data_IF_273645212200
#
_entry.id   IF_273645212200
#
_cell.length_a   1.000
_cell.length_b   1.000
_cell.length_c   1.000
_cell.angle_alpha   90.00
_cell.angle_beta   90.00
_cell.angle_gamma   90.00
#
_symmetry.space_group_name_H-M   'P 1'
#
loop_
_entity.id
_entity.type
_entity.pdbx_description
1 polymer ?
#
# COMPACT_ATOMS: atom_id res chain seq x y z
N UNK A 1 46.93 36.01 45.02
CA UNK A 1 46.05 36.90 44.46
C UNK A 1 45.26 36.31 42.76
N UNK A 2 44.25 35.67 42.65
CA UNK A 2 44.05 34.82 41.63
C UNK A 2 43.13 36.12 40.68
N UNK A 3 43.39 36.55 39.27
CA UNK A 3 42.82 37.04 38.08
C UNK A 3 42.16 35.97 37.34
N UNK A 4 41.13 35.74 37.19
CA UNK A 4 40.61 35.12 35.85
C UNK A 4 39.89 35.53 35.31
N UNK A 5 40.39 35.77 33.94
CA UNK A 5 39.78 36.38 32.73
C UNK A 5 38.80 35.70 32.09
N UNK A 6 37.41 35.81 32.32
CA UNK A 6 36.38 35.20 32.06
C UNK A 6 36.45 35.62 30.15
N UNK A 7 37.01 34.46 29.15
CA UNK A 7 36.67 34.25 27.91
C UNK A 7 35.08 33.87 27.54
N UNK A 8 34.25 34.98 27.04
CA UNK A 8 32.89 34.58 27.11
C UNK A 8 32.63 33.67 25.49
N UNK A 9 32.98 32.77 24.96
CA UNK A 9 32.89 32.52 23.80
C UNK A 9 31.26 31.98 23.49
N UNK A 10 30.47 33.65 22.84
CA UNK A 10 29.49 32.91 22.69
C UNK A 10 29.13 32.09 21.21
N UNK A 11 29.41 30.77 21.85
CA UNK A 11 28.52 29.93 20.41
C UNK A 11 27.27 29.81 19.88
N UNK A 12 27.08 30.25 19.19
CA UNK A 12 25.72 30.37 18.30
C UNK A 12 25.58 29.02 17.73
N UNK A 13 24.94 28.44 18.71
CA UNK A 13 24.17 27.78 17.98
C UNK A 13 23.52 27.55 16.69
N UNK A 14 23.82 27.14 15.80
CA UNK A 14 22.97 27.27 14.27
C UNK A 14 22.15 25.98 14.54
N UNK A 15 20.86 26.08 15.12
CA UNK A 15 19.78 25.17 14.84
C UNK A 15 19.86 24.44 13.68
N UNK A 16 20.07 23.35 13.53
CA UNK A 16 19.96 22.80 12.06
C UNK A 16 18.44 22.38 12.59
N UNK A 17 17.44 22.90 12.05
CA UNK A 17 16.16 22.78 11.47
C UNK A 17 15.99 21.41 11.56
N UNK A 18 15.13 20.47 12.13
CA UNK A 18 15.08 18.99 12.01
C UNK A 18 14.32 18.48 10.45
N UNK A 19 14.90 17.70 9.81
CA UNK A 19 13.88 17.22 8.54
C UNK A 19 12.58 17.43 8.13
N UNK A 20 12.28 18.31 7.45
CA UNK A 20 10.96 18.54 6.99
C UNK A 20 9.53 17.48 7.04
N UNK A 21 8.58 17.48 8.11
CA UNK A 21 7.82 16.57 8.05
C UNK A 21 6.41 16.62 6.98
N UNK A 22 6.63 16.96 6.00
CA UNK A 22 6.22 17.17 5.07
C UNK A 22 6.31 17.64 3.51
N UNK A 23 5.84 16.70 2.71
CA UNK A 23 6.75 16.69 0.86
C UNK A 23 5.81 17.86 0.19
N UNK A 24 6.62 18.63 -0.54
CA UNK A 24 5.22 19.66 -1.20
C UNK A 24 5.26 18.86 -2.48
N UNK A 25 4.18 18.90 -2.83
CA UNK A 25 3.27 18.26 -4.24
C UNK A 25 3.74 18.74 -5.40
N UNK A 26 4.62 18.57 -6.05
CA UNK A 26 5.02 19.41 -7.19
C UNK A 26 3.96 18.82 -8.62
N UNK A 27 4.24 19.72 -9.69
CA UNK A 27 3.22 19.56 -11.40
C UNK A 27 3.58 18.18 -11.86
N UNK A 28 2.70 17.42 -11.84
CA UNK A 28 2.95 15.60 -11.89
C UNK A 28 3.33 14.82 -11.05
N UNK A 29 2.55 15.38 -9.68
CA UNK A 29 2.63 14.53 -8.81
C UNK A 29 1.38 13.66 -8.75
N UNK A 30 1.21 12.31 -8.29
CA UNK A 30 -0.35 12.10 -7.95
C UNK A 30 0.37 11.32 -6.38
N UNK A 31 -0.81 11.18 -5.27
CA UNK A 31 -0.95 10.76 -4.04
C UNK A 31 -0.47 9.17 -4.27
N UNK A 32 -0.65 8.44 -5.30
CA UNK A 32 -0.31 7.30 -5.59
C UNK A 32 1.14 7.20 -6.03
N UNK A 33 1.93 8.22 -6.52
CA UNK A 33 3.09 8.22 -7.20
C UNK A 33 4.19 8.98 -5.46
N UNK A 34 3.17 9.78 -4.63
CA UNK A 34 4.24 10.33 -3.61
C UNK A 34 4.01 8.77 -2.59
N UNK A 35 3.18 8.25 -2.58
CA UNK A 35 2.94 7.06 -1.53
C UNK A 35 4.34 6.37 -2.03
N UNK A 36 4.13 5.43 -2.96
CA UNK A 36 5.00 5.12 -3.54
C UNK A 36 6.46 5.00 -3.20
N UNK A 37 7.29 6.46 -3.57
CA UNK A 37 8.09 6.89 -3.38
C UNK A 37 8.71 7.21 -2.20
N UNK A 38 7.31 7.49 -1.21
CA UNK A 38 7.46 7.14 0.75
C UNK A 38 7.23 5.96 0.79
N UNK A 39 7.16 4.74 0.18
CA UNK A 39 7.51 3.75 0.86
C UNK A 39 6.04 2.94 1.29
N UNK A 40 4.85 3.92 1.36
CA UNK A 40 3.46 3.75 2.13
C UNK A 40 2.51 3.35 0.94
N UNK A 41 1.49 2.77 0.95
CA UNK A 41 0.41 2.66 0.77
C UNK A 41 -0.22 3.69 0.30
N UNK A 42 -0.96 3.63 -0.23
CA UNK A 42 -2.13 5.12 -0.70
C UNK A 42 -3.11 5.18 0.17
N UNK A 43 -3.66 4.10 1.65
CA UNK A 43 -4.43 3.87 2.47
C UNK A 43 -3.60 4.66 3.48
N UNK A 44 -2.36 4.33 3.69
CA UNK A 44 -1.41 4.84 4.67
C UNK A 44 -1.53 6.46 4.62
N UNK A 45 -0.66 6.62 3.48
CA UNK A 45 -0.63 8.51 2.77
C UNK A 45 -2.24 9.24 2.97
N UNK A 46 -3.05 8.50 2.91
CA UNK A 46 -4.43 9.32 3.33
C UNK A 46 -4.70 9.39 4.70
N UNK A 47 -4.63 8.31 5.29
CA UNK A 47 -4.62 8.01 6.85
C UNK A 47 -3.87 9.09 7.30
N UNK A 48 -2.73 9.19 7.11
CA UNK A 48 -1.83 10.46 7.25
C UNK A 48 -2.49 11.99 6.83
N UNK A 49 -3.53 11.56 5.99
CA UNK A 49 -3.64 12.97 5.60
C UNK A 49 -5.40 13.14 5.42
N UNK A 50 -5.70 12.99 6.52
CA UNK A 50 -7.26 13.08 6.65
C UNK A 50 -8.17 14.69 6.41
N UNK A 51 -6.86 15.93 6.19
CA UNK A 51 -7.73 17.27 6.16
C UNK A 51 -7.67 16.82 4.48
N UNK A 52 -7.40 16.01 3.80
CA UNK A 52 -7.08 15.85 1.89
C UNK A 52 -8.71 13.96 1.42
N UNK A 53 -9.77 15.00 0.93
CA UNK A 53 -11.10 14.26 0.88
C UNK A 53 -10.97 14.03 -0.44
N UNK A 54 -10.07 14.05 -1.14
CA UNK A 54 -10.56 13.71 -2.23
C UNK A 54 -8.81 13.54 -3.11
N UNK A 55 -8.47 12.25 -2.88
CA UNK A 55 -7.11 11.94 -3.01
C UNK A 55 -6.67 12.13 -4.22
N UNK A 56 -7.62 12.28 -5.51
CA UNK A 56 -7.68 12.04 -6.84
C UNK A 56 -7.02 13.56 -7.46
N UNK A 57 -7.28 14.53 -6.59
CA UNK A 57 -7.38 16.30 -6.47
C UNK A 57 -6.32 16.74 -5.20
N UNK A 58 -5.05 16.82 -5.23
CA UNK A 58 -3.67 17.24 -5.42
C UNK A 58 -3.41 18.31 -6.10
N UNK A 59 -2.85 19.35 -5.51
CA UNK A 59 -2.51 20.99 -6.04
C UNK A 59 -0.96 21.17 -6.29
N UNK A 60 -0.25 22.01 -6.88
CA UNK A 60 1.09 22.04 -6.66
C UNK A 60 1.41 23.26 -5.76
N UNK A 61 2.75 22.99 -4.53
CA UNK A 61 2.35 23.66 -3.49
C UNK A 61 1.98 23.02 -2.10
N UNK A 62 0.86 22.08 -2.19
CA UNK A 62 0.29 21.90 -1.40
C UNK A 62 0.78 20.70 -0.38
N UNK A 63 1.12 20.81 1.38
CA UNK A 63 1.80 19.97 1.61
C UNK A 63 0.94 18.67 1.98
N UNK A 64 1.69 17.51 1.83
CA UNK A 64 1.55 16.48 1.65
C UNK A 64 2.41 15.32 2.98
N UNK A 65 1.66 15.23 4.32
CA UNK A 65 1.94 14.39 5.19
C UNK A 65 2.88 13.17 4.67
N UNK A 66 4.04 12.97 4.88
CA UNK A 66 4.59 11.50 4.20
C UNK A 66 5.24 11.19 5.93
N UNK A 67 4.61 11.39 6.92
CA UNK A 67 5.15 10.87 8.20
C UNK A 67 4.72 9.69 8.21
N UNK A 68 5.50 8.30 8.55
CA UNK A 68 5.60 7.00 8.89
C UNK A 68 4.70 7.31 10.55
N UNK A 69 3.93 7.59 11.20
CA UNK A 69 3.76 7.25 12.11
C UNK A 69 3.66 5.69 12.76
N UNK A 70 4.77 5.31 13.79
CA UNK A 70 4.91 4.01 14.00
C UNK A 70 6.42 3.59 13.48
N UNK A 71 7.29 3.16 13.69
CA UNK A 71 8.46 2.13 13.88
C UNK A 71 8.94 1.94 12.31
N UNK A 72 9.78 1.90 11.90
CA UNK A 72 10.73 1.13 10.51
C UNK A 72 9.92 -0.60 10.52
N UNK A 73 8.90 -0.69 9.92
CA UNK A 73 8.69 -1.97 9.14
C UNK A 73 9.20 -2.16 8.74
N UNK A 74 10.34 -2.81 8.56
CA UNK A 74 11.35 -3.74 8.37
C UNK A 74 10.26 -4.47 6.75
N UNK A 75 10.23 -3.93 5.33
CA UNK A 75 9.71 -4.57 4.14
C UNK A 75 9.13 -5.90 4.68
N UNK A 76 7.89 -6.14 4.65
CA UNK A 76 7.29 -7.56 4.90
C UNK A 76 7.80 -7.57 6.25
N UNK A 77 6.05 -7.44 7.57
CA UNK A 77 5.67 -8.39 8.26
C UNK A 77 4.26 -7.80 8.94
N UNK A 78 2.59 -8.09 7.68
CA UNK A 78 1.61 -7.36 7.97
C UNK A 78 1.27 -8.41 9.20
N UNK A 79 1.26 -8.04 10.67
CA UNK A 79 1.20 -8.97 11.33
C UNK A 79 -0.70 -8.96 11.23
N UNK A 80 -1.11 -10.34 10.99
CA UNK A 80 -2.44 -10.53 11.27
C UNK A 80 -3.19 -10.42 9.54
N UNK A 81 -4.48 -10.23 9.60
CA UNK A 81 -5.40 -10.00 8.49
C UNK A 81 -5.68 -8.65 8.53
N UNK A 82 -5.66 -8.16 6.99
CA UNK A 82 -6.12 -6.59 6.67
C UNK A 82 -7.66 -6.80 6.01
N UNK A 83 -8.49 -5.80 5.96
CA UNK A 83 -9.51 -6.10 4.83
C UNK A 83 -9.14 -5.34 3.85
N UNK A 84 -9.65 -6.01 2.41
CA UNK A 84 -9.43 -5.93 1.12
C UNK A 84 -10.50 -5.80 0.38
N UNK A 85 -10.70 -5.14 -0.89
CA UNK A 85 -11.95 -5.44 -1.90
C UNK A 85 -11.15 -6.25 -2.54
N UNK A 86 -12.12 -7.40 -2.95
CA UNK A 86 -12.01 -8.64 -3.90
C UNK A 86 -12.97 -8.36 -5.05
N UNK A 87 -12.16 -8.32 -5.94
CA UNK A 87 -13.14 -8.85 -7.49
C UNK A 87 -12.69 -9.52 -8.34
N UNK A 88 -13.42 -10.17 -9.16
CA UNK A 88 -13.19 -11.36 -9.55
C UNK A 88 -13.03 -11.45 -11.33
N UNK A 89 -12.31 -11.92 -12.01
CA UNK A 89 -12.06 -12.12 -13.42
C UNK A 89 -11.90 -13.37 -13.83
N UNK A 90 -12.29 -13.86 -15.00
CA UNK A 90 -11.84 -15.11 -15.67
C UNK A 90 -11.24 -15.00 -17.19
N UNK A 91 -10.88 -13.78 -17.73
CA UNK A 91 -10.33 -13.65 -19.23
C UNK A 91 -8.64 -13.70 -18.78
N UNK A 92 -8.17 -13.91 -19.71
CA UNK A 92 -6.83 -14.11 -20.04
C UNK A 92 -5.63 -15.24 -19.56
N UNK A 93 -4.40 -15.79 -19.85
CA UNK A 93 -4.08 -16.70 -20.12
C UNK A 93 -2.72 -17.07 -19.58
N UNK A 94 -2.12 -16.12 -19.34
CA UNK A 94 -1.12 -15.55 -19.09
C UNK A 94 -0.85 -14.22 -17.70
N UNK A 95 -0.49 -14.49 -16.94
CA UNK A 95 0.21 -13.45 -15.66
C UNK A 95 1.11 -12.74 -16.14
N UNK A 96 0.81 -11.32 -15.40
CA UNK A 96 2.21 -10.32 -15.52
C UNK A 96 3.25 -10.87 -14.88
N UNK A 97 3.32 -12.25 -14.20
CA UNK A 97 4.72 -12.67 -13.71
C UNK A 97 4.84 -13.53 -15.05
N UNK A 98 4.11 -14.07 -15.84
CA UNK A 98 4.50 -15.39 -16.69
C UNK A 98 3.76 -16.74 -16.63
N UNK A 99 2.75 -16.98 -15.41
CA UNK A 99 2.18 -18.22 -15.36
C UNK A 99 0.96 -18.18 -16.29
N UNK A 100 0.60 -19.69 -16.38
CA UNK A 100 -0.82 -19.57 -16.35
C UNK A 100 -1.76 -19.10 -15.35
N UNK A 101 -2.89 -18.84 -15.46
CA UNK A 101 -3.66 -18.31 -14.63
C UNK A 101 -4.43 -20.05 -13.99
N UNK A 102 -4.64 -19.88 -12.79
CA UNK A 102 -5.15 -20.96 -12.03
C UNK A 102 -6.61 -20.70 -10.89
N UNK A 103 -7.76 -21.10 -11.18
CA UNK A 103 -8.53 -21.06 -10.12
C UNK A 103 -8.02 -21.58 -8.39
N UNK A 104 -8.22 -20.96 -7.45
CA UNK A 104 -7.55 -21.14 -6.20
C UNK A 104 -6.67 -20.77 -6.20
N UNK A 105 -5.44 -20.01 -7.32
CA UNK A 105 -4.00 -19.40 -7.28
C UNK A 105 -3.75 -18.40 -7.38
N UNK A 106 -4.18 -18.01 -8.42
CA UNK A 106 -3.60 -16.49 -9.35
C UNK A 106 -4.20 -15.65 -8.42
N UNK A 107 -3.74 -14.45 -7.94
CA UNK A 107 -4.65 -13.04 -7.87
C UNK A 107 -3.46 -12.23 -8.53
N UNK A 108 -4.66 -11.40 -8.95
CA UNK A 108 -4.02 -9.50 -9.41
C UNK A 108 -4.01 -8.92 -8.28
N UNK A 109 -3.14 -8.44 -8.26
CA UNK A 109 -3.04 -7.39 -7.25
C UNK A 109 -1.80 -6.15 -7.27
N UNK A 110 -2.24 -4.95 -6.28
CA UNK A 110 -1.18 -4.16 -6.95
C UNK A 110 0.62 -4.21 -5.97
N UNK A 111 1.64 -4.47 -6.90
CA UNK A 111 2.63 -4.84 -6.32
C UNK A 111 3.34 -3.94 -4.95
N UNK A 112 2.72 -2.82 -4.71
CA UNK A 112 3.22 -1.70 -4.05
C UNK A 112 2.83 -1.92 -2.63
N UNK A 113 1.42 -3.03 -2.53
CA UNK A 113 1.08 -3.49 -1.42
C UNK A 113 1.18 -4.61 -1.23
N UNK A 114 1.09 -5.46 -2.28
CA UNK A 114 1.32 -6.86 -2.08
C UNK A 114 2.38 -7.37 -3.53
N UNK A 115 3.49 -7.47 -2.88
CA UNK A 115 5.22 -7.53 -4.03
C UNK A 115 4.56 -9.18 -4.94
N UNK A 116 4.78 -8.96 -6.36
CA UNK A 116 4.51 -9.93 -7.13
C UNK A 116 5.40 -11.08 -6.35
N UNK A 117 4.92 -12.60 -6.35
CA UNK A 117 5.04 -13.71 -6.21
C UNK A 117 5.11 -13.90 -4.74
N UNK A 118 4.48 -13.05 -3.33
CA UNK A 118 3.76 -13.35 -2.59
C UNK A 118 2.87 -14.70 -2.45
N UNK A 119 2.87 -15.24 -1.18
CA UNK A 119 1.80 -15.81 -0.44
C UNK A 119 0.77 -15.01 0.11
N UNK A 120 -0.65 -15.17 -0.27
CA UNK A 120 -1.60 -14.23 0.77
C UNK A 120 -2.63 -15.65 1.73
N UNK A 121 -2.47 -15.64 2.70
CA UNK A 121 -3.78 -16.37 2.92
C UNK A 121 -4.88 -15.19 2.99
N UNK A 122 -6.37 -15.70 2.35
CA UNK A 122 -7.59 -15.31 1.99
C UNK A 122 -9.01 -15.94 3.05
N UNK A 123 -9.96 -15.36 3.31
CA UNK A 123 -10.65 -15.42 3.76
C UNK A 123 -11.42 -14.67 3.34
N UNK A 124 -12.60 -15.54 2.86
CA UNK A 124 -13.97 -14.76 2.27
C UNK A 124 -14.82 -14.75 3.27
N UNK A 125 -16.45 -13.56 3.00
CA UNK A 125 -17.15 -13.47 3.36
C UNK A 125 -18.08 -15.06 3.80
N UNK A 126 -19.11 -15.49 4.30
CA UNK A 126 -20.18 -16.29 4.53
C UNK A 126 -20.60 -16.51 3.10
N UNK A 127 -21.15 -17.85 2.73
CA UNK A 127 -21.30 -18.33 1.43
C UNK A 127 -20.16 -18.42 -0.22
N UNK A 128 -18.94 -17.75 0.55
CA UNK A 128 -17.48 -17.66 0.23
C UNK A 128 -16.34 -18.81 0.36
N UNK A 129 -16.90 -18.94 1.77
CA UNK A 129 -15.86 -19.76 2.53
C UNK A 129 -14.88 -21.13 1.69
N UNK A 130 -15.85 -21.76 0.80
CA UNK A 130 -14.93 -22.86 -0.25
C UNK A 130 -13.89 -22.14 -1.29
N UNK A 131 -13.63 -20.45 -1.19
CA UNK A 131 -12.49 -20.12 -2.10
C UNK A 131 -11.25 -19.77 -0.84
N UNK A 132 -12.00 -19.49 0.50
CA UNK A 132 -10.77 -19.74 1.78
C UNK A 132 -9.47 -20.25 1.22
N UNK A 133 -8.13 -19.59 1.25
CA UNK A 133 -7.29 -20.36 1.22
C UNK A 133 -6.00 -19.63 0.58
N UNK A 134 -4.75 -19.98 0.52
CA UNK A 134 -3.61 -19.35 -0.43
C UNK A 134 -3.48 -19.36 -1.47
N UNK A 135 -3.32 -18.02 -1.48
CA UNK A 135 -3.30 -17.47 -3.19
C UNK A 135 -1.59 -17.04 -3.15
N UNK A 136 -1.42 -17.17 -4.49
CA UNK A 136 -0.12 -15.99 -5.27
C UNK A 136 -0.06 -14.86 -5.74
N UNK A 137 0.22 -13.91 -5.80
CA UNK A 137 0.48 -12.65 -6.26
C UNK A 137 0.84 -12.91 -7.65
N UNK A 138 0.03 -12.72 -8.88
CA UNK A 138 1.00 -13.08 -10.11
C UNK A 138 0.46 -12.34 -11.02
N UNK A 139 -0.51 -11.56 -10.94
CA UNK A 139 -1.16 -10.78 -12.03
C UNK A 139 -1.05 -9.30 -11.41
N UNK A 140 -1.66 -8.82 -12.32
CA UNK A 140 -1.67 -7.07 -11.86
C UNK A 140 -2.68 -6.63 -13.10
N UNK A 141 -3.80 -5.50 -12.41
CA UNK A 141 -4.43 -4.86 -13.37
C UNK A 141 -4.49 -3.63 -13.13
N UNK A 142 -5.00 -2.45 -14.28
CA UNK A 142 -4.89 -0.75 -13.58
C UNK A 142 -5.91 -0.70 -12.80
N UNK A 143 -6.84 -1.13 -12.94
CA UNK A 143 -7.80 -0.91 -12.05
C UNK A 143 -7.86 -1.84 -11.06
N UNK A 144 -6.68 -2.51 -9.97
CA UNK A 144 -6.11 -3.01 -9.34
C UNK A 144 -5.12 -2.51 -8.23
N UNK A 145 -5.35 -1.72 -7.16
CA UNK A 145 -4.82 -0.55 -6.78
C UNK A 145 -4.80 -0.49 -5.35
N UNK A 146 -3.75 -0.13 -4.17
CA UNK A 146 -4.25 -0.38 -2.98
C UNK A 146 -4.58 -1.61 -2.51
N UNK A 147 -5.36 -1.30 -1.61
CA UNK A 147 -5.78 -3.22 -0.45
C UNK A 147 -7.04 -3.53 -1.62
N UNK A 148 -7.21 -3.58 -2.62
CA UNK A 148 -7.55 -4.21 -3.85
C UNK A 148 -6.88 -5.98 -4.02
N UNK A 149 -7.65 -6.40 -4.46
CA UNK A 149 -7.47 -7.90 -4.84
C UNK A 149 -8.42 -8.48 -6.39
N UNK A 150 -8.05 -9.19 -7.06
CA UNK A 150 -9.08 -9.67 -8.28
C UNK A 150 -8.54 -11.06 -8.18
N UNK A 151 -9.41 -11.91 -7.84
CA UNK A 151 -9.41 -13.72 -8.00
C UNK A 151 -9.97 -13.98 -9.26
N UNK A 152 -8.86 -14.71 -9.76
CA UNK A 152 -8.98 -15.43 -10.97
C UNK A 152 -9.73 -16.53 -10.63
N UNK A 153 -10.93 -16.78 -11.33
CA UNK A 153 -11.93 -17.68 -11.33
C UNK A 153 -12.43 -18.28 -12.91
N UNK A 154 -12.30 -19.53 -13.29
CA UNK A 154 -12.56 -20.36 -14.56
C UNK A 154 -13.80 -20.29 -15.06
N UNK A 155 -14.47 -19.55 -15.24
CA UNK A 155 -15.88 -18.97 -15.59
C UNK A 155 -16.19 -17.92 -15.36
N UNK A 156 -17.10 -17.13 -15.97
CA UNK A 156 -17.53 -15.87 -16.21
C UNK A 156 -18.82 -15.58 -15.77
N UNK A 157 -19.62 -16.65 -15.37
CA UNK A 157 -21.05 -16.61 -14.54
C UNK A 157 -20.40 -16.82 -12.76
N UNK A 158 -19.17 -17.43 -13.04
CA UNK A 158 -18.58 -17.31 -11.25
C UNK A 158 -18.66 -15.90 -10.65
N UNK A 159 -17.78 -15.32 -12.26
CA UNK A 159 -17.10 -13.77 -11.70
C UNK A 159 -18.48 -12.89 -11.07
N UNK A 160 -19.32 -13.27 -12.24
CA UNK A 160 -20.88 -12.02 -12.45
C UNK A 160 -21.37 -12.77 -11.05
N UNK A 161 -21.94 -14.02 -10.42
CA UNK A 161 -21.88 -13.92 -8.97
C UNK A 161 -20.66 -14.14 -7.48
N UNK A 162 -19.90 -14.24 -8.02
CA UNK A 162 -18.69 -13.37 -6.93
C UNK A 162 -19.06 -12.05 -6.61
N UNK A 163 -18.98 -10.91 -7.83
CA UNK A 163 -19.77 -9.45 -7.55
C UNK A 163 -17.71 -8.89 -6.88
N UNK A 164 -18.75 -8.07 -5.86
CA UNK A 164 -17.90 -7.51 -5.22
C UNK A 164 -17.54 -7.67 -3.60
N UNK A 165 -16.31 -8.41 -3.22
CA UNK A 165 -16.49 -8.57 -1.78
C UNK A 165 -15.44 -7.70 -0.79
N UNK A 166 -15.97 -7.66 0.42
CA UNK A 166 -14.82 -7.62 1.48
C UNK A 166 -14.05 -8.81 1.92
N UNK A 167 -13.01 -8.91 2.14
CA UNK A 167 -12.18 -10.09 2.35
C UNK A 167 -10.69 -9.74 3.37
N UNK A 168 -10.64 -10.56 3.86
CA UNK A 168 -9.41 -11.00 5.14
C UNK A 168 -7.91 -11.14 4.29
N UNK A 169 -7.25 -10.55 4.14
CA UNK A 169 -5.84 -10.96 3.49
C UNK A 169 -4.57 -11.29 4.34
N UNK A 170 -4.16 -11.93 4.76
CA UNK A 170 -2.79 -12.18 5.72
C UNK A 170 -1.58 -12.32 4.47
N UNK A 171 -0.55 -11.97 4.39
CA UNK A 171 0.33 -12.01 3.45
C UNK A 171 1.63 -13.05 4.41
N UNK A 172 2.14 -14.28 3.69
CA UNK A 172 2.70 -15.08 4.00
C UNK A 172 4.77 -15.31 4.42
N UNK A 173 4.81 -14.36 3.44
CA UNK A 173 6.39 -14.77 3.20
C UNK A 173 6.17 -15.82 2.17
#
# INVERSE_FOLDING_TARGET
>A
MKKLIAVSTLVVSMLIASPTFAQEVKPGDTMSKIARENNMSLQELAEANPQIKNLSLIFPGQEINTKVGVEKHKSGVYEGYKHFTSTAYSMGTVTATGTKVQEGRTIAVDPSVIPLGSKVEIKFPEGYEHLNGVYTAEDTGSAIKGNKIDVYLNANDKCIEFGVRDIQVKILK
#
